data_IF_320220493660
#
_entry.id   IF_320220493660
#
_cell.length_a   1.000
_cell.length_b   1.000
_cell.length_c   1.000
_cell.angle_alpha   90.00
_cell.angle_beta   90.00
_cell.angle_gamma   90.00
#
_symmetry.space_group_name_H-M   'P 1'
#
loop_
_entity.id
_entity.type
_entity.pdbx_description
1 polymer ?
#
# COMPACT_ATOMS: atom_id res chain seq x y z
N UNK A 1 -1.70 8.15 12.59
CA UNK A 1 -2.14 6.90 11.18
C UNK A 1 -1.37 5.31 11.68
N UNK A 2 -2.36 4.24 11.64
CA UNK A 2 -2.24 3.07 12.12
C UNK A 2 -2.03 2.57 10.83
N UNK A 3 -0.65 2.05 10.06
CA UNK A 3 -1.12 0.75 8.77
C UNK A 3 0.38 0.07 9.17
N UNK A 4 0.26 -0.80 9.92
CA UNK A 4 1.35 -1.51 11.05
C UNK A 4 2.52 -1.69 9.26
N UNK A 5 2.00 -2.19 8.07
CA UNK A 5 2.75 -2.33 7.23
C UNK A 5 3.91 -1.48 6.65
N UNK A 6 3.38 -0.12 6.84
CA UNK A 6 4.13 1.20 6.42
C UNK A 6 5.05 0.79 7.10
N UNK A 7 5.31 0.59 8.82
CA UNK A 7 5.98 0.67 9.66
C UNK A 7 7.31 -0.23 9.44
N UNK A 8 6.57 -1.63 9.53
CA UNK A 8 7.19 -3.08 8.71
C UNK A 8 8.18 -2.37 7.34
N UNK A 9 7.72 -2.18 6.41
CA UNK A 9 8.16 -1.34 5.53
C UNK A 9 9.70 -0.33 5.98
N UNK A 10 9.30 0.38 6.29
CA UNK A 10 9.83 1.93 6.72
C UNK A 10 11.42 1.03 7.16
N UNK A 11 11.11 0.36 8.32
CA UNK A 11 11.82 -0.94 9.24
C UNK A 11 12.81 -1.56 7.76
N UNK A 12 12.54 -2.19 6.66
CA UNK A 12 13.22 -3.30 6.24
C UNK A 12 13.90 -2.14 4.93
N UNK A 13 13.45 -0.95 4.26
CA UNK A 13 14.08 0.08 3.91
C UNK A 13 15.25 0.02 4.42
N UNK A 14 15.11 0.42 6.16
CA UNK A 14 16.34 0.98 6.80
C UNK A 14 17.54 0.08 6.92
N UNK A 15 16.99 -1.35 6.92
CA UNK A 15 17.87 -2.53 6.86
C UNK A 15 18.51 -3.16 5.66
N UNK A 16 17.82 -2.59 4.65
CA UNK A 16 18.55 -3.13 3.30
C UNK A 16 19.52 -1.53 2.58
N UNK A 17 19.55 -0.58 3.64
CA UNK A 17 20.29 0.38 3.28
C UNK A 17 19.76 1.12 2.06
N UNK A 18 17.95 1.48 2.17
CA UNK A 18 17.86 2.31 0.94
C UNK A 18 17.00 3.06 1.93
N UNK A 19 17.99 3.99 2.51
CA UNK A 19 18.02 5.41 3.21
C UNK A 19 17.03 6.72 2.44
N UNK A 20 17.16 6.63 1.59
CA UNK A 20 16.46 7.67 0.47
C UNK A 20 14.83 6.89 0.25
N UNK A 21 14.58 5.67 0.31
CA UNK A 21 13.04 5.45 0.66
C UNK A 21 12.46 5.21 1.96
N UNK A 22 13.13 5.64 3.29
CA UNK A 22 12.77 5.69 4.36
C UNK A 22 12.26 6.96 4.42
N UNK A 23 13.00 8.20 3.51
CA UNK A 23 12.69 9.34 3.63
C UNK A 23 11.37 9.89 2.80
N UNK A 24 11.07 9.13 1.70
CA UNK A 24 10.08 9.26 0.95
C UNK A 24 8.52 8.49 1.66
N UNK A 25 9.13 7.46 2.42
CA UNK A 25 7.69 6.86 3.11
C UNK A 25 7.60 7.80 4.20
N UNK A 26 8.34 8.23 5.13
CA UNK A 26 8.06 9.37 6.40
C UNK A 26 7.59 10.12 5.94
N UNK A 27 7.69 11.22 4.07
CA UNK A 27 6.88 11.93 3.54
C UNK A 27 5.51 12.16 3.10
N UNK A 28 5.47 10.82 2.40
CA UNK A 28 4.67 10.36 2.26
C UNK A 28 3.51 9.94 3.35
N UNK A 29 3.80 9.20 4.39
CA UNK A 29 2.61 8.95 5.30
C UNK A 29 2.63 10.46 5.70
N UNK A 30 3.13 11.40 5.97
CA UNK A 30 2.84 13.14 7.00
C UNK A 30 2.10 13.64 5.65
N UNK A 31 1.77 13.70 4.31
CA UNK A 31 1.12 13.99 3.57
C UNK A 31 -0.37 13.76 3.77
N UNK A 32 -0.57 12.17 4.21
CA UNK A 32 -1.15 11.37 4.03
C UNK A 32 -2.01 11.64 5.11
N UNK A 33 -1.49 11.48 6.16
CA UNK A 33 -2.40 12.39 7.77
C UNK A 33 -2.84 13.65 7.65
N UNK A 34 -2.02 14.59 6.71
CA UNK A 34 -2.65 15.65 6.72
C UNK A 34 -4.02 15.86 5.83
N UNK A 35 -4.28 14.72 5.15
CA UNK A 35 -5.43 14.73 4.49
C UNK A 35 -6.75 13.55 4.75
N UNK A 36 -6.51 13.11 5.80
CA UNK A 36 -7.34 12.15 6.53
C UNK A 36 -8.79 12.77 7.08
N UNK A 37 -8.82 13.88 7.59
CA UNK A 37 -9.78 14.21 7.97
C UNK A 37 -10.52 15.47 6.22
N UNK A 38 -10.61 14.90 5.48
CA UNK A 38 -10.80 15.75 4.27
C UNK A 38 -11.38 14.08 3.12
N UNK A 39 -10.42 12.86 3.15
CA UNK A 39 -10.51 12.09 2.44
C UNK A 39 -11.41 10.79 3.37
N UNK A 40 -11.31 10.62 4.87
CA UNK A 40 -11.86 9.48 5.60
C UNK A 40 -10.18 8.28 5.65
N UNK A 41 -10.06 7.85 6.88
CA UNK A 41 -9.53 7.05 7.39
C UNK A 41 -9.12 6.05 5.79
N UNK A 42 -10.09 5.18 5.77
CA UNK A 42 -9.76 3.72 4.69
C UNK A 42 -9.25 4.58 3.37
N UNK A 43 -9.83 6.01 2.80
CA UNK A 43 -9.19 5.72 1.72
C UNK A 43 -7.76 6.02 1.49
N UNK A 44 -7.32 6.52 2.58
CA UNK A 44 -5.42 7.19 3.33
C UNK A 44 -4.69 5.64 3.54
N UNK A 45 -5.64 4.44 4.19
CA UNK A 45 -5.30 3.08 4.26
C UNK A 45 -4.96 2.80 3.26
N UNK A 46 -5.97 3.02 1.94
CA UNK A 46 -5.80 2.24 0.50
C UNK A 46 -4.94 2.94 0.19
N UNK A 47 -4.78 4.61 0.24
CA UNK A 47 -3.07 5.02 -0.48
C UNK A 47 -1.77 4.71 -0.23
N UNK A 48 -2.28 4.62 0.81
CA UNK A 48 -0.46 3.99 1.96
C UNK A 48 -0.38 2.61 1.62
N UNK A 49 -1.00 1.52 1.38
CA UNK A 49 -1.08 0.46 1.00
C UNK A 49 -0.53 0.34 -0.55
N UNK A 50 -1.34 1.52 -1.78
CA UNK A 50 -0.81 1.19 -2.66
C UNK A 50 0.71 1.59 -3.56
N UNK A 51 0.68 2.35 -2.10
CA UNK A 51 2.43 3.14 -2.83
C UNK A 51 3.55 2.14 -1.75
N UNK A 52 3.09 1.33 -1.12
CA UNK A 52 3.72 0.41 0.10
C UNK A 52 4.16 -1.10 -0.70
N UNK A 53 2.88 -1.34 -1.23
CA UNK A 53 2.73 -2.33 -2.69
C UNK A 53 4.28 -1.99 -3.71
N UNK A 54 3.63 -1.01 -4.03
CA UNK A 54 4.83 0.06 -5.91
C UNK A 54 5.98 -0.46 -5.32
N UNK A 55 6.81 0.37 -3.92
CA UNK A 55 8.11 -0.06 -3.69
C UNK A 55 8.33 -1.22 -2.82
N UNK A 56 7.57 -2.51 -2.80
CA UNK A 56 7.47 -3.50 -2.54
C UNK A 56 8.17 -4.35 -3.57
N UNK A 57 7.29 -3.88 -4.84
CA UNK A 57 7.47 -4.65 -6.17
C UNK A 57 8.54 -4.01 -6.75
N UNK A 58 9.27 -2.91 -6.33
CA UNK A 58 10.29 -2.60 -6.90
C UNK A 58 11.66 -3.23 -6.23
N UNK A 59 11.22 -3.44 -4.80
CA UNK A 59 12.27 -4.26 -4.03
C UNK A 59 12.44 -5.41 -4.18
N UNK A 60 11.23 -6.16 -4.97
CA UNK A 60 11.55 -7.30 -5.11
C UNK A 60 12.32 -7.91 -6.44
N UNK A 61 12.40 -6.55 -6.99
CA UNK A 61 13.19 -6.90 -8.49
C UNK A 61 14.58 -6.73 -8.34
N UNK A 62 15.10 -5.73 -6.98
CA UNK A 62 16.35 -5.59 -6.35
C UNK A 62 17.08 -6.56 -5.61
N UNK A 63 15.87 -7.21 -5.11
CA UNK A 63 16.48 -8.34 -3.86
C UNK A 63 15.36 -9.72 -4.24
N UNK A 64 15.15 -10.21 -4.96
CA UNK A 64 14.72 -11.39 -5.32
C UNK A 64 14.41 -12.62 -4.42
N UNK A 65 15.60 -12.94 -3.65
CA UNK A 65 15.62 -13.70 -2.99
C UNK A 65 15.43 -13.60 -1.53
N UNK A 66 15.11 -12.02 -1.10
CA UNK A 66 14.43 -11.52 0.17
C UNK A 66 13.34 -11.90 0.35
N UNK A 67 13.28 -12.79 1.16
CA UNK A 67 12.12 -13.37 1.98
C UNK A 67 11.21 -12.55 2.61
N UNK A 68 11.43 -11.73 3.57
CA UNK A 68 11.44 -10.07 3.89
C UNK A 68 10.35 -9.50 2.88
N UNK A 69 11.06 -9.35 2.05
CA UNK A 69 10.29 -8.70 1.05
C UNK A 69 8.95 -8.96 0.07
N UNK A 70 9.74 -10.02 -0.03
CA UNK A 70 8.30 -11.29 -0.91
C UNK A 70 6.71 -11.09 0.68
N UNK A 71 6.98 -11.56 1.38
CA UNK A 71 6.01 -11.58 2.46
C UNK A 71 5.62 -10.56 2.76
N UNK A 72 6.09 -9.47 2.48
CA UNK A 72 5.92 -8.22 3.06
C UNK A 72 4.75 -7.80 2.10
N UNK A 73 5.33 -8.26 0.73
CA UNK A 73 4.69 -7.46 -0.31
C UNK A 73 3.06 -8.23 -0.22
N UNK A 74 3.25 -9.80 0.02
CA UNK A 74 1.97 -10.38 -0.17
C UNK A 74 0.97 -10.17 0.77
N UNK A 75 1.45 -9.76 2.23
CA UNK A 75 0.87 -8.93 2.66
C UNK A 75 0.19 -7.37 2.22
N UNK A 76 0.71 -6.89 2.48
CA UNK A 76 0.23 -5.92 1.85
C UNK A 76 -1.06 -5.91 0.57
N UNK A 77 -0.29 -6.77 -0.35
CA UNK A 77 -1.31 -6.83 -1.72
C UNK A 77 -2.83 -7.92 -1.31
N UNK A 78 -2.63 -8.67 0.05
CA UNK A 78 -3.62 -9.04 0.32
C UNK A 78 -4.76 -8.01 1.07
N UNK A 79 -3.81 -7.23 2.13
CA UNK A 79 -4.89 -6.11 2.84
C UNK A 79 -5.43 -5.02 1.64
N UNK A 80 -4.89 -4.78 0.63
CA UNK A 80 -5.39 -3.75 0.06
C UNK A 80 -6.38 -4.43 -1.37
N UNK A 81 -5.80 -5.48 -1.29
CA UNK A 81 -7.05 -6.15 -1.98
C UNK A 81 -8.86 -6.52 -1.26
N UNK A 82 -8.23 -6.47 -0.03
CA UNK A 82 -9.39 -6.99 0.79
C UNK A 82 -10.21 -5.36 1.13
N UNK A 83 -8.75 -4.24 1.03
CA UNK A 83 -10.54 -2.68 1.20
C UNK A 83 -10.67 -2.72 -0.41
N UNK A 84 -10.25 -2.56 -1.46
CA UNK A 84 -10.63 -2.66 -2.38
C UNK A 84 -11.92 -3.40 -2.55
N UNK A 85 -11.95 -4.62 -2.35
CA UNK A 85 -13.34 -5.16 -2.37
C UNK A 85 -14.38 -4.44 -1.30
N UNK A 86 -13.84 -3.64 -0.28
CA UNK A 86 -14.71 -3.19 0.30
C UNK A 86 -15.22 -1.87 -0.34
N UNK A 87 -14.61 -1.35 -1.15
CA UNK A 87 -15.06 0.07 -1.66
C UNK A 87 -15.49 -0.03 -3.57
N UNK A 88 -15.66 -1.46 -3.61
CA UNK A 88 -15.86 -1.43 -4.97
C UNK A 88 -17.04 -1.38 -4.74
N UNK A 89 -17.29 -0.10 -5.60
CA UNK A 89 -19.02 -0.26 -5.55
C UNK A 89 -19.41 -1.75 -6.52
N UNK A 90 -20.49 -2.10 -6.46
CA UNK A 90 -21.07 -2.96 -7.24
C UNK A 90 -21.20 -2.53 -8.76
N UNK A 91 -20.54 -3.33 -9.62
CA UNK A 91 -20.57 -3.40 -11.15
C UNK A 91 -22.09 -2.28 -11.41
N UNK A 92 -22.25 -1.57 -11.81
CA UNK A 92 -23.64 -1.27 -12.18
C UNK A 92 -24.32 -2.23 -13.17
N UNK A 93 -24.99 -2.70 -13.32
CA UNK A 93 -25.21 -3.43 -14.51
C UNK A 93 -25.32 -2.99 -15.57
N UNK A 94 -23.80 -3.85 -16.43
CA UNK A 94 -23.77 -3.58 -17.76
C UNK A 94 -24.76 -3.95 -18.63
N UNK A 95 -25.99 -3.08 -18.30
CA UNK A 95 -27.15 -3.81 -19.44
C UNK A 95 -27.28 -5.07 -20.05
N UNK A 96 -27.26 -5.64 -18.63
CA UNK A 96 -27.97 -7.09 -19.16
C UNK A 96 -29.96 -6.49 -20.51
N UNK A 97 -29.89 -6.65 -21.40
CA UNK A 97 -30.59 -6.05 -21.97
C UNK A 97 -30.25 -4.95 -23.70
N UNK A 98 -29.32 -5.35 -24.19
CA UNK A 98 -29.54 -5.23 -25.63
C UNK A 98 -29.57 -6.96 -26.29
N UNK A 99 -30.87 -7.27 -26.54
CA UNK A 99 -30.96 -8.58 -27.51
C UNK A 99 -30.42 -9.72 -27.61
#
# INVERSE_FOLDING_TARGET
>A
MDVPEIGELRELCEKLGETSLVGRIDSFVALNEGLESKKGKEFIEVSLLGFAEGILVSLMRKYPENKKVSELLERVSERRAELDAKFRKPKPPIFENME
#
